data_IF_891066314314
#
_entry.id   IF_891066314314
#
_cell.length_a   1.000
_cell.length_b   1.000
_cell.length_c   1.000
_cell.angle_alpha   90.00
_cell.angle_beta   90.00
_cell.angle_gamma   90.00
#
_symmetry.space_group_name_H-M   'P 1'
#
loop_
_entity.id
_entity.type
_entity.pdbx_description
1 polymer ?
#
# COMPACT_ATOMS: atom_id res chain seq x y z
N UNK A 1 -20.52 -27.66 8.41
CA UNK A 1 -19.56 -27.00 7.51
C UNK A 1 -19.59 -25.54 7.68
N UNK A 2 -20.34 -24.60 8.20
CA UNK A 2 -20.19 -22.80 7.91
C UNK A 2 -19.46 -22.74 8.96
N UNK A 3 -19.54 -23.28 10.47
CA UNK A 3 -18.62 -22.54 11.15
C UNK A 3 -16.95 -23.05 10.38
N UNK A 4 -16.82 -23.93 9.83
CA UNK A 4 -15.09 -24.12 9.44
C UNK A 4 -14.78 -23.02 8.30
N UNK A 5 -16.05 -23.04 7.84
CA UNK A 5 -15.51 -21.77 6.43
C UNK A 5 -15.47 -20.15 7.03
N UNK A 6 -16.00 -20.46 8.50
CA UNK A 6 -15.91 -18.83 8.88
C UNK A 6 -14.51 -19.02 9.55
N UNK A 7 -14.20 -20.02 10.07
CA UNK A 7 -12.66 -20.12 10.55
C UNK A 7 -11.61 -19.93 9.67
N UNK A 8 -11.50 -20.33 8.76
CA UNK A 8 -10.92 -19.82 7.58
C UNK A 8 -11.04 -18.62 6.82
N UNK A 9 -12.01 -17.99 6.67
CA UNK A 9 -12.29 -16.51 6.42
C UNK A 9 -11.52 -15.64 7.75
N UNK A 10 -11.81 -15.96 8.28
CA UNK A 10 -11.05 -14.90 10.30
C UNK A 10 -10.07 -15.36 9.73
N UNK A 11 -9.26 -16.62 9.58
CA UNK A 11 -7.37 -16.51 9.75
C UNK A 11 -7.11 -15.78 8.31
N UNK A 12 -7.83 -15.95 7.64
CA UNK A 12 -7.61 -15.43 5.69
C UNK A 12 -7.37 -13.38 6.56
N UNK A 13 -8.50 -13.48 7.28
CA UNK A 13 -8.76 -11.92 7.44
C UNK A 13 -7.56 -11.26 8.08
N UNK A 14 -6.91 -12.22 9.31
CA UNK A 14 -5.88 -11.91 10.03
C UNK A 14 -4.45 -11.73 9.05
N UNK A 15 -4.58 -12.37 8.22
CA UNK A 15 -3.04 -12.72 7.77
C UNK A 15 -3.40 -11.41 6.17
N UNK A 16 -4.69 -11.05 5.90
CA UNK A 16 -4.33 -10.08 4.98
C UNK A 16 -4.00 -8.15 5.95
N UNK A 17 -4.49 -8.22 7.36
CA UNK A 17 -4.48 -7.64 8.02
C UNK A 17 -2.56 -7.39 8.30
N UNK A 18 -2.24 -8.47 8.74
CA UNK A 18 -0.77 -8.57 8.88
C UNK A 18 0.31 -8.27 7.59
N UNK A 19 -0.56 -8.74 6.55
CA UNK A 19 0.25 -8.57 5.07
C UNK A 19 0.61 -6.67 4.83
N UNK A 20 -1.10 -6.23 5.58
CA UNK A 20 -1.16 -4.59 5.06
C UNK A 20 0.01 -3.70 5.79
N UNK A 21 -0.09 -4.10 7.57
CA UNK A 21 0.97 -3.12 8.50
C UNK A 21 2.76 -3.89 8.11
N UNK A 22 3.08 -4.95 7.28
CA UNK A 22 4.25 -5.32 6.82
C UNK A 22 4.84 -4.82 5.61
N UNK A 23 3.70 -4.27 5.25
CA UNK A 23 3.79 -3.43 3.63
C UNK A 23 5.21 -2.40 3.56
N UNK A 24 4.86 -1.44 4.69
CA UNK A 24 5.55 -0.39 4.49
C UNK A 24 7.04 -0.54 6.12
N UNK A 25 7.60 0.12 5.07
CA UNK A 25 9.18 0.16 6.12
C UNK A 25 9.55 1.29 6.23
N UNK A 26 9.68 2.32 7.40
CA UNK A 26 10.21 3.79 7.54
C UNK A 26 11.28 4.20 7.54
N UNK A 27 12.01 4.27 6.90
CA UNK A 27 13.32 4.68 6.61
C UNK A 27 13.64 5.95 7.71
N UNK A 28 14.65 7.14 7.15
CA UNK A 28 15.17 7.81 8.08
C UNK A 28 14.08 9.38 7.49
N UNK A 29 13.74 10.46 8.39
CA UNK A 29 12.93 11.53 8.33
C UNK A 29 14.35 12.41 8.70
N UNK A 30 13.74 13.62 7.56
CA UNK A 30 14.39 15.17 7.46
C UNK A 30 13.50 16.26 7.38
N UNK A 31 13.25 16.81 8.20
CA UNK A 31 12.24 17.71 8.63
C UNK A 31 10.81 17.42 8.00
N UNK A 32 10.57 18.04 7.05
CA UNK A 32 8.95 18.11 6.43
C UNK A 32 9.36 16.98 5.09
N UNK A 33 10.36 16.20 5.30
CA UNK A 33 10.15 14.62 4.26
C UNK A 33 10.43 13.73 5.47
N UNK A 34 9.62 12.72 5.09
CA UNK A 34 9.90 11.32 5.77
C UNK A 34 9.99 9.79 4.12
N UNK A 35 10.82 9.51 4.52
CA UNK A 35 11.53 8.51 3.26
C UNK A 35 10.94 7.07 4.28
N UNK A 36 9.97 6.21 3.15
CA UNK A 36 9.60 5.13 3.86
C UNK A 36 9.82 3.95 2.14
N UNK A 37 9.97 2.58 2.28
CA UNK A 37 10.28 1.72 1.79
C UNK A 37 9.07 0.79 1.39
N UNK A 38 8.32 0.57 -0.22
CA UNK A 38 7.04 -0.21 -0.11
C UNK A 38 7.31 -1.35 -0.93
N UNK A 39 7.24 -2.61 0.60
CA UNK A 39 8.15 -3.75 -0.09
C UNK A 39 7.01 -4.63 -1.39
N UNK A 40 6.19 -3.97 -1.22
CA UNK A 40 4.92 -4.91 -2.50
C UNK A 40 5.45 -4.33 -3.55
N UNK A 41 5.94 -3.49 -3.74
CA UNK A 41 6.31 -2.55 -4.81
C UNK A 41 7.51 -2.49 -5.27
N UNK A 42 8.49 -3.09 -4.18
CA UNK A 42 10.20 -3.06 -4.24
C UNK A 42 10.52 -1.31 -4.26
N UNK A 43 9.63 -0.58 -3.98
CA UNK A 43 10.13 0.60 -4.25
C UNK A 43 10.49 1.44 -2.90
N UNK A 44 11.30 2.73 -2.93
CA UNK A 44 11.49 3.64 -1.75
C UNK A 44 10.86 5.15 -2.70
N UNK A 45 9.89 5.53 -1.70
CA UNK A 45 9.19 6.98 -1.52
C UNK A 45 9.31 7.56 -0.63
N UNK A 46 8.93 8.95 -1.33
CA UNK A 46 9.44 10.16 0.45
C UNK A 46 7.67 10.65 -0.04
N UNK A 47 7.20 11.12 1.61
CA UNK A 47 6.16 11.65 1.79
C UNK A 47 6.73 13.36 2.33
N UNK A 48 6.15 13.89 1.31
CA UNK A 48 6.43 15.61 2.20
C UNK A 48 5.01 16.06 2.46
N UNK A 49 5.52 17.10 3.46
CA UNK A 49 4.61 17.58 4.62
C UNK A 49 4.70 18.70 4.41
N UNK A 50 4.12 19.68 3.54
CA UNK A 50 4.39 21.30 3.08
C UNK A 50 4.32 22.06 4.68
N UNK A 51 4.86 22.42 5.32
CA UNK A 51 4.93 23.23 6.54
C UNK A 51 4.36 24.46 6.72
N UNK A 52 3.43 25.10 5.90
CA UNK A 52 2.59 26.05 5.71
C UNK A 52 1.31 25.50 5.33
N UNK A 53 1.09 24.23 4.91
CA UNK A 53 -0.18 23.92 4.74
C UNK A 53 -1.08 23.03 6.20
N UNK A 54 -2.04 23.79 6.75
CA UNK A 54 -2.70 22.68 7.55
C UNK A 54 -2.90 21.68 7.07
N UNK A 55 -2.27 20.70 6.26
CA UNK A 55 -2.54 19.58 5.91
C UNK A 55 -2.05 17.83 6.55
N UNK A 56 -2.92 17.34 7.04
CA UNK A 56 -2.92 15.68 7.35
C UNK A 56 -2.33 15.10 6.46
N UNK A 57 -2.53 15.27 4.99
CA UNK A 57 -2.13 14.65 3.79
C UNK A 57 -1.18 14.71 3.56
N UNK A 58 0.32 13.77 3.77
CA UNK A 58 1.47 14.40 2.93
C UNK A 58 1.39 14.02 1.05
N UNK A 59 2.04 14.75 0.49
CA UNK A 59 2.24 14.58 -0.69
C UNK A 59 3.50 13.79 -1.15
N UNK A 60 3.10 12.50 -1.82
CA UNK A 60 4.25 11.03 -2.05
C UNK A 60 4.50 11.40 -3.20
N UNK A 61 5.97 11.21 -3.19
CA UNK A 61 6.79 10.51 -4.50
C UNK A 61 7.46 9.48 -4.42
N UNK A 62 7.91 8.70 -5.79
CA UNK A 62 8.95 7.68 -5.67
C UNK A 62 10.16 8.62 -5.91
N UNK A 63 10.80 7.54 -5.40
CA UNK A 63 12.51 8.04 -5.23
C UNK A 63 13.52 7.72 -6.42
N UNK A 64 13.58 8.13 -7.32
CA UNK A 64 14.70 7.60 -8.33
C UNK A 64 15.88 7.44 -7.35
N UNK A 65 16.16 5.98 -7.57
CA UNK A 65 17.74 5.65 -6.83
C UNK A 65 18.48 5.24 -8.07
N UNK A 66 20.10 5.70 -8.08
CA UNK A 66 20.72 5.15 -8.58
C UNK A 66 22.15 5.43 -7.68
N UNK A 67 22.96 4.06 -7.55
CA UNK A 67 23.89 4.01 -6.40
C UNK A 67 25.39 4.93 -7.24
N UNK A 68 25.46 4.91 -8.63
CA UNK A 68 26.72 5.91 -8.83
C UNK A 68 25.73 6.43 -9.80
N UNK A 69 25.05 7.80 -10.34
CA UNK A 69 25.49 8.88 -11.10
C UNK A 69 26.59 9.81 -10.74
N UNK A 70 27.20 10.12 -11.97
CA UNK A 70 28.16 11.23 -12.15
C UNK A 70 27.52 12.14 -12.01
N UNK A 71 27.56 13.91 -11.25
CA UNK A 71 27.07 14.84 -11.36
C UNK A 71 26.65 15.60 -12.59
N UNK A 72 28.09 15.11 -13.67
CA UNK A 72 27.69 15.72 -14.90
C UNK A 72 26.63 14.87 -15.98
N UNK A 73 26.49 13.79 -15.57
CA UNK A 73 25.16 13.51 -16.28
C UNK A 73 23.85 13.11 -15.38
N UNK A 74 23.76 13.87 -14.21
CA UNK A 74 22.20 13.75 -13.43
C UNK A 74 21.16 14.51 -14.54
N UNK A 75 21.36 15.72 -15.29
CA UNK A 75 20.55 16.49 -16.03
C UNK A 75 19.99 15.54 -17.38
N UNK A 76 20.65 14.66 -18.00
CA UNK A 76 20.83 13.70 -18.87
C UNK A 76 19.78 12.29 -18.31
N UNK A 77 20.32 12.04 -17.55
CA UNK A 77 19.22 11.12 -16.48
C UNK A 77 17.69 11.33 -16.10
N UNK A 78 17.16 12.25 -15.31
CA UNK A 78 16.90 13.13 -14.95
C UNK A 78 15.73 13.16 -16.55
N UNK A 79 16.20 13.93 -17.26
CA UNK A 79 15.66 13.82 -19.06
C UNK A 79 14.97 12.24 -19.14
N UNK A 80 16.20 11.58 -19.17
CA UNK A 80 15.32 10.29 -19.41
C UNK A 80 14.30 10.15 -18.77
N UNK A 81 14.33 9.77 -17.50
CA UNK A 81 13.40 9.44 -16.62
C UNK A 81 11.80 10.49 -16.74
N UNK A 82 12.03 11.42 -16.52
CA UNK A 82 10.77 12.56 -17.04
C UNK A 82 10.05 12.04 -18.52
N UNK A 83 11.26 11.76 -19.58
CA UNK A 83 10.39 11.48 -20.76
C UNK A 83 10.15 10.22 -20.89
N UNK A 84 10.34 9.24 -20.03
CA UNK A 84 10.31 7.79 -20.03
C UNK A 84 8.90 7.57 -19.21
N UNK A 85 8.39 8.50 -18.58
CA UNK A 85 7.22 7.76 -17.87
C UNK A 85 7.31 6.93 -16.77
N UNK A 86 8.70 7.01 -16.38
CA UNK A 86 9.20 5.63 -15.48
C UNK A 86 8.59 5.81 -14.14
N UNK A 87 8.24 6.83 -13.52
CA UNK A 87 8.01 7.05 -12.25
C UNK A 87 6.23 7.62 -12.38
N UNK A 88 5.61 7.47 -13.43
CA UNK A 88 4.10 7.12 -13.73
C UNK A 88 3.79 5.67 -13.51
N UNK A 89 4.81 5.37 -14.12
CA UNK A 89 4.46 3.70 -14.49
C UNK A 89 4.89 3.07 -12.48
N UNK A 90 5.68 3.34 -11.85
CA UNK A 90 5.88 2.89 -10.36
C UNK A 90 4.44 3.15 -9.70
N UNK A 91 4.18 4.50 -9.89
CA UNK A 91 3.15 4.65 -9.17
C UNK A 91 1.62 3.98 -9.61
N UNK A 92 1.76 3.74 -11.58
CA UNK A 92 0.36 2.95 -11.90
C UNK A 92 0.44 1.25 -10.87
N UNK A 93 1.60 0.86 -10.70
CA UNK A 93 1.82 -0.46 -10.32
C UNK A 93 1.43 -0.44 -8.74
N UNK A 94 2.03 0.45 -8.15
CA UNK A 94 1.85 0.73 -6.85
C UNK A 94 0.54 0.45 -6.64
N UNK A 95 -0.55 1.42 -6.88
CA UNK A 95 -1.73 2.08 -7.34
C UNK A 95 -2.60 0.17 -7.40
N UNK A 96 -2.21 -0.33 -8.58
CA UNK A 96 -2.70 -1.35 -8.81
C UNK A 96 -2.10 -2.93 -7.43
N UNK A 97 -1.60 -2.81 -7.10
CA UNK A 97 -1.48 -3.85 -5.98
C UNK A 97 -2.18 -2.94 -4.36
N UNK A 98 -2.06 -1.68 -4.78
CA UNK A 98 -2.80 -1.64 -3.21
C UNK A 98 -4.42 -1.73 -3.65
N UNK A 99 -4.73 -1.90 -4.53
CA UNK A 99 -6.49 -1.75 -4.96
C UNK A 99 -6.83 -2.87 -5.42
N UNK A 100 -5.90 -3.74 -5.78
CA UNK A 100 -5.64 -5.61 -5.30
C UNK A 100 -6.41 -5.63 -4.07
N UNK A 101 -5.45 -5.70 -3.25
CA UNK A 101 -5.24 -5.90 -1.64
C UNK A 101 -6.67 -5.04 -1.79
N UNK A 102 -6.85 -3.98 -1.27
CA UNK A 102 -7.87 -3.09 -0.67
C UNK A 102 -9.69 -4.25 -1.00
N UNK A 103 -9.34 -4.52 -2.39
CA UNK A 103 -10.18 -5.36 -2.80
C UNK A 103 -10.55 -6.94 -2.36
N UNK A 104 -9.33 -7.06 -1.56
CA UNK A 104 -9.54 -8.60 -1.25
C UNK A 104 -9.62 -8.41 0.10
N UNK A 105 -9.26 -7.38 0.81
CA UNK A 105 -9.43 -7.23 2.41
C UNK A 105 -11.36 -6.52 2.40
N UNK A 106 -11.56 -6.01 1.69
CA UNK A 106 -13.14 -5.86 1.62
C UNK A 106 -14.42 -6.78 1.17
N UNK A 107 -13.37 -7.57 0.50
CA UNK A 107 -14.51 -9.10 -0.33
C UNK A 107 -14.59 -9.91 1.32
N UNK A 108 -13.13 -10.06 1.74
CA UNK A 108 -13.15 -11.18 2.70
C UNK A 108 -13.93 -10.94 4.13
N UNK A 109 -14.23 -9.03 4.60
CA UNK A 109 -14.85 -8.96 5.37
C UNK A 109 -16.60 -9.13 5.24
N UNK A 110 -16.72 -8.67 3.95
CA UNK A 110 -17.86 -8.93 3.60
C UNK A 110 -18.51 -10.56 3.89
N UNK A 111 -17.34 -11.43 3.22
CA UNK A 111 -17.85 -12.91 3.93
C UNK A 111 -17.90 -13.08 5.22
N UNK A 112 -17.39 -12.69 6.19
CA UNK A 112 -16.89 -12.94 7.25
C UNK A 112 -18.45 -11.93 7.84
N UNK A 113 -19.02 -10.60 7.23
CA UNK A 113 -20.30 -10.21 8.07
C UNK A 113 -21.66 -11.37 7.59
N UNK A 114 -21.72 -11.90 6.31
CA UNK A 114 -22.47 -12.48 5.72
C UNK A 114 -22.60 -13.89 6.54
N UNK A 115 -21.34 -14.09 7.12
CA UNK A 115 -21.29 -15.65 7.40
C UNK A 115 -22.03 -15.68 8.81
N UNK A 116 -21.71 -14.54 9.56
CA UNK A 116 -22.28 -13.99 10.68
C UNK A 116 -23.88 -13.83 11.08
N UNK A 117 -24.39 -13.11 9.77
CA UNK A 117 -25.51 -12.86 9.79
C UNK A 117 -26.81 -14.14 9.61
N UNK A 118 -26.22 -15.35 8.39
CA UNK A 118 -26.41 -16.53 8.23
C UNK A 118 -26.40 -17.73 9.82
N UNK A 119 -25.44 -17.50 10.24
CA UNK A 119 -25.64 -18.32 11.42
C UNK A 119 -26.51 -17.57 12.39
N UNK A 120 -26.51 -16.21 12.88
CA UNK A 120 -27.70 -15.75 13.52
C UNK A 120 -29.16 -16.10 12.84
N UNK A 121 -29.36 -16.27 11.66
CA UNK A 121 -30.61 -16.42 11.16
C UNK A 121 -30.94 -17.38 11.40
N UNK A 122 -30.02 -18.82 11.44
CA UNK A 122 -29.81 -20.38 11.73
C UNK A 122 -30.16 -20.48 13.07
N UNK A 123 -29.80 -19.80 13.96
CA UNK A 123 -30.13 -20.43 15.25
C UNK A 123 -31.58 -19.68 15.87
N UNK A 124 -31.76 -18.34 15.39
CA UNK A 124 -33.12 -17.97 15.83
C UNK A 124 -35.34 -19.27 15.09
N UNK A 125 -34.22 -19.75 13.83
CA UNK A 125 -35.02 -20.77 13.48
C UNK A 125 -34.83 -22.10 14.31
N UNK A 126 -34.39 -22.37 15.06
CA UNK A 126 -34.24 -23.90 15.81
C UNK A 126 -34.36 -23.66 17.07
#
# INVERSE_FOLDING_TARGET
MIIKKLIICVITLCILLILGFLRWDNLESSADFHYKYDRWAGQKWVEFYPPLAASSNSMEFPLIYIDEINQNDINKYLGKQALSGELVNKWIERTKLTDGYVGLLLLNILVVIYSFIKIFILRDKK
#
